data_IF_133881155631
#
_entry.id   IF_133881155631
#
_cell.length_a   1.000
_cell.length_b   1.000
_cell.length_c   1.000
_cell.angle_alpha   90.00
_cell.angle_beta   90.00
_cell.angle_gamma   90.00
#
_symmetry.space_group_name_H-M   'P 1'
#
loop_
_entity.id
_entity.type
_entity.pdbx_description
1 polymer ?
#
# COMPACT_ATOMS: atom_id res chain seq x y z
N UNK A 1 19.19 -35.59 -35.68
CA UNK A 1 20.51 -35.00 -34.73
C UNK A 1 20.57 -34.05 -33.95
N UNK A 2 19.75 -33.50 -33.31
CA UNK A 2 20.15 -32.33 -32.71
C UNK A 2 20.83 -32.25 -31.14
N UNK A 3 21.72 -31.85 -30.87
CA UNK A 3 22.45 -32.25 -29.75
C UNK A 3 21.99 -30.94 -28.33
N UNK A 4 21.53 -31.45 -27.17
CA UNK A 4 20.87 -30.74 -26.54
C UNK A 4 22.09 -29.66 -26.02
N UNK A 5 22.21 -28.43 -26.14
CA UNK A 5 23.16 -28.04 -25.33
C UNK A 5 22.96 -28.25 -23.95
N UNK A 6 23.96 -28.36 -22.96
CA UNK A 6 23.89 -28.94 -21.39
C UNK A 6 23.74 -27.59 -20.61
N UNK A 7 23.01 -27.62 -20.07
CA UNK A 7 22.83 -26.37 -19.18
C UNK A 7 24.60 -26.22 -18.65
N UNK A 8 25.14 -25.80 -18.62
CA UNK A 8 26.67 -25.54 -18.05
C UNK A 8 25.97 -25.19 -16.29
N UNK A 9 26.42 -26.66 -15.58
CA UNK A 9 26.42 -26.59 -13.96
C UNK A 9 26.83 -24.88 -13.35
N UNK A 10 26.08 -24.43 -12.47
CA UNK A 10 26.24 -23.07 -11.97
C UNK A 10 27.21 -23.59 -10.53
N UNK A 11 28.46 -22.67 -10.43
CA UNK A 11 28.90 -23.15 -9.57
C UNK A 11 28.33 -23.17 -8.35
N UNK A 12 29.04 -24.46 -7.43
CA UNK A 12 28.61 -24.25 -5.76
C UNK A 12 29.39 -24.00 -5.14
N UNK A 13 28.47 -24.29 -3.51
CA UNK A 13 29.73 -23.73 -2.29
C UNK A 13 30.75 -24.79 -2.60
N UNK A 14 30.39 -25.64 -3.13
CA UNK A 14 31.98 -27.01 -2.73
C UNK A 14 32.51 -26.45 -4.20
N UNK A 15 32.41 -26.14 -4.89
CA UNK A 15 33.57 -25.40 -6.31
C UNK A 15 34.10 -24.21 -5.08
N UNK A 16 33.70 -23.32 -5.01
CA UNK A 16 34.03 -22.25 -3.80
C UNK A 16 35.80 -22.81 -2.86
N UNK A 17 34.49 -24.03 -1.96
CA UNK A 17 35.66 -24.39 -1.35
C UNK A 17 36.64 -24.97 -1.51
N UNK A 18 36.34 -26.05 -2.47
CA UNK A 18 37.59 -26.72 -3.51
C UNK A 18 38.88 -25.88 -3.70
N UNK A 19 38.54 -24.28 -4.57
CA UNK A 19 39.27 -23.38 -5.02
C UNK A 19 40.03 -22.56 -4.02
N UNK A 20 39.26 -22.66 -3.01
CA UNK A 20 39.85 -21.22 -1.62
C UNK A 20 40.64 -22.87 -1.03
N UNK A 21 40.41 -23.97 -0.65
CA UNK A 21 41.09 -24.57 -0.30
C UNK A 21 41.14 -24.93 1.51
N UNK A 22 39.63 -25.03 1.71
CA UNK A 22 38.92 -24.59 2.83
C UNK A 22 37.68 -25.40 3.20
N UNK A 23 36.99 -25.48 4.14
CA UNK A 23 35.95 -26.38 4.39
C UNK A 23 35.10 -25.87 3.84
N UNK A 24 33.21 -26.73 3.60
CA UNK A 24 31.94 -25.74 2.61
C UNK A 24 31.56 -25.12 4.20
N UNK A 25 31.74 -25.34 5.66
CA UNK A 25 31.38 -25.03 6.64
C UNK A 25 32.28 -23.21 6.94
N UNK A 26 33.46 -22.94 6.16
CA UNK A 26 34.49 -22.28 6.34
C UNK A 26 33.93 -20.72 5.17
N UNK A 27 33.28 -21.44 3.84
CA UNK A 27 32.66 -20.56 3.07
C UNK A 27 31.53 -20.27 3.48
N UNK A 28 30.58 -21.25 3.91
CA UNK A 28 29.18 -20.79 4.42
C UNK A 28 29.52 -19.21 5.47
N UNK A 29 30.71 -19.54 6.66
CA UNK A 29 30.48 -18.45 7.26
C UNK A 29 31.30 -17.39 7.09
N UNK A 30 32.16 -17.54 5.55
CA UNK A 30 32.33 -16.39 5.40
C UNK A 30 31.45 -15.08 4.56
N UNK A 31 30.06 -15.92 4.09
CA UNK A 31 29.27 -15.09 3.51
C UNK A 31 27.90 -14.57 4.60
N UNK A 32 27.81 -15.82 5.76
CA UNK A 32 26.92 -15.42 6.44
C UNK A 32 27.33 -14.82 8.13
N UNK A 33 28.78 -15.14 8.73
CA UNK A 33 29.52 -14.57 9.69
C UNK A 33 30.46 -14.27 9.68
N UNK A 34 30.90 -13.21 8.81
CA UNK A 34 32.39 -12.84 8.17
C UNK A 34 32.98 -12.84 9.90
N UNK A 35 33.02 -11.89 10.64
CA UNK A 35 33.52 -11.62 11.86
C UNK A 35 34.31 -12.87 12.73
N UNK A 36 33.43 -14.14 12.54
CA UNK A 36 34.28 -15.23 12.52
C UNK A 36 35.21 -15.91 12.16
N UNK A 37 35.63 -15.12 11.26
CA UNK A 37 37.04 -15.39 10.33
C UNK A 37 37.84 -14.09 10.21
N UNK A 38 39.08 -14.55 9.68
CA UNK A 38 39.84 -13.80 9.40
C UNK A 38 39.98 -13.04 8.30
N UNK A 39 39.91 -11.84 8.22
CA UNK A 39 39.84 -10.47 7.46
C UNK A 39 40.27 -11.32 6.07
N UNK A 40 41.32 -11.52 5.72
CA UNK A 40 42.22 -12.07 4.70
C UNK A 40 41.43 -13.19 4.17
N UNK A 41 41.24 -14.35 5.25
CA UNK A 41 40.52 -15.43 4.42
C UNK A 41 38.84 -15.13 3.70
N UNK A 42 38.14 -13.98 4.60
CA UNK A 42 37.03 -13.84 4.04
C UNK A 42 37.39 -13.18 2.52
N UNK A 43 38.11 -12.09 2.73
CA UNK A 43 38.67 -11.14 1.38
C UNK A 43 38.69 -12.45 0.40
N UNK A 44 39.74 -13.52 0.26
CA UNK A 44 40.32 -14.61 -0.78
C UNK A 44 38.90 -15.39 -1.09
N UNK A 45 38.26 -15.32 -0.57
CA UNK A 45 37.05 -16.65 -0.19
C UNK A 45 35.55 -15.80 -1.26
N UNK A 46 35.38 -14.75 -0.83
CA UNK A 46 34.73 -13.65 -1.66
C UNK A 46 35.49 -13.72 -3.18
N UNK A 47 36.47 -13.21 -3.28
CA UNK A 47 37.26 -12.96 -4.32
C UNK A 47 37.14 -14.09 -5.55
N UNK A 48 37.62 -15.68 -4.94
CA UNK A 48 37.39 -16.64 -5.38
C UNK A 48 35.59 -17.17 -5.87
N UNK A 49 34.67 -16.54 -5.15
CA UNK A 49 33.28 -17.12 -5.58
C UNK A 49 33.26 -15.93 -6.35
N UNK A 50 33.76 -14.55 -6.50
CA UNK A 50 33.28 -13.59 -7.70
C UNK A 50 33.66 -14.29 -9.02
N UNK A 51 35.00 -14.63 -8.76
CA UNK A 51 35.92 -15.16 -9.97
C UNK A 51 35.24 -16.38 -10.82
N UNK A 52 34.64 -17.86 -10.51
CA UNK A 52 34.16 -18.42 -10.27
C UNK A 52 32.57 -18.40 -10.99
N UNK A 53 32.16 -17.20 -10.37
CA UNK A 53 30.57 -16.68 -10.62
C UNK A 53 29.89 -17.46 -9.98
N UNK A 54 30.43 -17.80 -8.45
CA UNK A 54 29.17 -18.35 -7.80
C UNK A 54 28.68 -17.08 -6.95
N UNK A 55 27.10 -17.28 -7.60
CA UNK A 55 26.16 -16.46 -6.24
C UNK A 55 25.69 -17.54 -5.30
N UNK A 56 25.76 -17.14 -4.03
CA UNK A 56 25.15 -17.83 -3.09
C UNK A 56 23.44 -18.38 -2.91
N UNK A 57 23.05 -19.27 -2.66
CA UNK A 57 21.96 -20.13 -3.39
C UNK A 57 21.19 -19.19 -1.97
N UNK A 58 20.24 -18.51 -2.11
CA UNK A 58 19.40 -17.99 -0.77
C UNK A 58 18.13 -18.97 -0.58
N UNK A 59 17.78 -19.88 -1.18
CA UNK A 59 17.19 -21.57 -0.93
C UNK A 59 17.75 -21.94 -0.25
N UNK A 60 18.99 -22.34 -0.60
CA UNK A 60 19.95 -23.35 0.25
C UNK A 60 19.80 -22.87 1.37
N UNK A 61 20.48 -21.65 1.69
CA UNK A 61 20.38 -20.80 2.90
C UNK A 61 19.32 -21.20 3.89
N UNK A 62 17.89 -20.63 3.55
CA UNK A 62 16.63 -20.59 4.02
C UNK A 62 16.93 -21.90 4.62
N UNK A 63 16.63 -23.12 3.93
CA UNK A 63 16.25 -24.64 4.14
C UNK A 63 17.58 -24.73 5.16
N UNK A 64 18.80 -24.52 5.74
CA UNK A 64 19.74 -24.73 6.56
C UNK A 64 19.29 -23.50 7.81
N UNK A 65 19.05 -22.43 7.64
CA UNK A 65 18.95 -21.44 8.77
C UNK A 65 17.41 -21.19 9.27
N UNK A 66 16.40 -21.87 8.48
CA UNK A 66 14.87 -20.88 8.27
C UNK A 66 14.41 -19.49 8.20
N UNK A 67 15.92 -19.10 7.56
CA UNK A 67 15.75 -17.84 6.83
C UNK A 67 15.91 -17.20 5.90
N UNK A 68 14.61 -16.86 5.28
CA UNK A 68 14.78 -16.46 3.63
C UNK A 68 14.75 -15.32 3.43
N UNK A 69 15.46 -14.16 4.10
CA UNK A 69 15.29 -13.20 4.10
C UNK A 69 14.36 -12.03 2.97
N UNK A 70 13.13 -12.54 2.57
CA UNK A 70 11.88 -12.08 2.41
C UNK A 70 10.82 -11.89 3.06
N UNK A 71 10.14 -10.60 3.15
CA UNK A 71 9.27 -10.42 2.97
C UNK A 71 7.70 -10.41 2.58
N UNK A 72 6.31 -10.10 2.65
CA UNK A 72 5.60 -9.79 1.00
C UNK A 72 4.78 -9.00 1.60
N UNK A 73 4.42 -7.99 1.06
CA UNK A 73 3.54 -6.61 0.69
C UNK A 73 2.46 -7.04 -0.45
N UNK A 74 0.92 -7.33 -0.06
CA UNK A 74 0.17 -7.44 -0.55
C UNK A 74 -1.08 -6.21 -0.32
N UNK A 75 -1.33 -5.90 -2.03
CA UNK A 75 -2.21 -4.45 -1.96
C UNK A 75 -3.17 -5.16 -2.72
N UNK A 76 -4.39 -4.25 -3.07
CA UNK A 76 -5.18 -4.58 -3.60
C UNK A 76 -5.05 -4.42 -4.86
N UNK A 77 -4.18 -3.05 -5.08
CA UNK A 77 -4.33 -2.92 -6.79
C UNK A 77 -3.19 -1.92 -6.73
N UNK A 78 -1.90 -2.06 -7.44
CA UNK A 78 -1.08 -1.53 -8.14
C UNK A 78 -0.94 -0.64 -8.62
N UNK A 79 -2.16 -0.73 -9.83
CA UNK A 79 -2.48 0.26 -10.64
C UNK A 79 -2.77 1.49 -9.79
N UNK A 80 -3.45 1.56 -8.81
CA UNK A 80 -3.79 2.64 -7.95
C UNK A 80 -2.82 3.69 -7.62
N UNK A 81 -2.94 5.09 -7.51
CA UNK A 81 -1.39 5.55 -7.08
C UNK A 81 -1.78 5.40 -5.76
N UNK A 82 -2.27 5.45 -4.79
CA UNK A 82 -2.43 5.26 -3.55
C UNK A 82 -0.67 4.02 -3.34
N UNK A 83 -0.76 3.40 -3.81
CA UNK A 83 0.35 2.15 -3.37
C UNK A 83 1.86 2.55 -3.69
N UNK A 84 1.87 2.74 -5.28
CA UNK A 84 3.47 3.37 -5.58
C UNK A 84 4.67 3.65 -4.47
N UNK A 85 3.98 4.60 -3.64
CA UNK A 85 4.73 5.65 -2.70
C UNK A 85 4.73 5.27 -1.57
N UNK A 86 3.72 3.95 -1.02
CA UNK A 86 3.44 3.23 0.37
C UNK A 86 4.40 1.66 -0.24
N UNK A 87 4.51 1.29 -1.28
CA UNK A 87 5.18 0.53 -1.59
C UNK A 87 6.98 0.57 -1.58
N UNK A 88 7.32 1.63 -2.22
CA UNK A 88 8.26 2.01 -2.35
C UNK A 88 9.14 2.11 -0.77
N UNK A 89 8.13 3.24 0.18
CA UNK A 89 8.70 3.35 1.43
C UNK A 89 8.77 1.81 1.80
N UNK A 90 7.90 1.03 1.82
CA UNK A 90 8.59 -0.07 2.81
C UNK A 90 9.06 -1.03 1.79
N UNK A 91 9.75 -0.59 0.94
CA UNK A 91 10.80 -1.87 0.33
C UNK A 91 12.41 -0.58 0.64
N UNK A 92 12.19 0.34 0.94
CA UNK A 92 13.46 0.87 1.56
C UNK A 92 13.61 0.76 2.77
N UNK A 93 12.39 0.35 3.61
CA UNK A 93 12.65 -0.14 4.75
C UNK A 93 13.17 -1.38 5.38
N UNK A 94 12.33 -2.17 4.21
CA UNK A 94 12.90 -3.94 4.15
C UNK A 94 14.58 -3.67 4.09
N UNK A 95 15.04 -3.08 2.96
CA UNK A 95 16.18 -3.19 2.04
C UNK A 95 17.55 -2.90 3.60
N UNK A 96 17.18 -1.87 4.24
CA UNK A 96 17.65 -1.32 5.45
C UNK A 96 18.28 -2.59 6.36
N UNK A 97 17.34 -3.49 6.35
CA UNK A 97 17.11 -4.65 7.01
C UNK A 97 17.82 -6.53 6.14
N UNK A 98 18.00 -6.02 5.17
CA UNK A 98 18.35 -7.00 4.21
C UNK A 98 17.17 -7.41 3.66
N UNK A 99 16.30 -7.50 3.63
CA UNK A 99 15.02 -8.09 2.91
C UNK A 99 14.73 -7.63 1.92
N UNK A 100 14.36 -8.57 0.63
CA UNK A 100 14.08 -8.43 -0.50
C UNK A 100 12.13 -8.63 -0.15
N UNK A 101 11.28 -7.40 -1.05
CA UNK A 101 9.42 -7.52 -0.85
C UNK A 101 9.40 -8.07 -2.11
N UNK A 102 8.50 -9.25 -1.65
CA UNK A 102 7.97 -9.48 -2.45
C UNK A 102 6.50 -9.33 -2.79
N UNK A 103 5.92 -8.66 -3.80
CA UNK A 103 4.61 -8.26 -4.20
C UNK A 103 3.54 -8.94 -4.73
N UNK A 104 2.03 -8.57 -3.88
CA UNK A 104 1.19 -9.53 -4.09
C UNK A 104 -0.09 -8.60 -4.47
N UNK A 105 -0.47 -8.52 -5.90
CA UNK A 105 -1.72 -7.94 -6.49
C UNK A 105 -2.50 -8.76 -6.21
N UNK A 106 -3.53 -8.17 -5.33
CA UNK A 106 -4.90 -9.08 -5.20
C UNK A 106 -6.38 -8.70 -6.22
N UNK A 107 -6.56 -7.55 -6.69
CA UNK A 107 -7.07 -7.27 -7.50
C UNK A 107 -8.63 -7.29 -7.07
N UNK A 108 -8.48 -6.35 -5.73
CA UNK A 108 -9.49 -6.25 -4.96
C UNK A 108 -10.21 -7.72 -4.40
N UNK A 109 -9.72 -8.53 -5.09
CA UNK A 109 -10.66 -10.14 -4.94
C UNK A 109 -10.29 -10.72 -3.57
N UNK A 110 -10.72 -10.76 -2.54
CA UNK A 110 -10.64 -11.92 -0.95
C UNK A 110 -9.66 -13.09 -1.51
N UNK A 111 -10.67 -13.71 -2.14
CA UNK A 111 -10.18 -15.07 -3.10
C UNK A 111 -8.37 -14.87 -4.18
N UNK A 112 -8.58 -14.13 -4.31
CA UNK A 112 -7.01 -13.58 -5.11
C UNK A 112 -5.97 -13.93 -3.95
N UNK A 113 -6.60 -12.64 -2.86
CA UNK A 113 -5.80 -12.12 -1.57
C UNK A 113 -5.50 -13.37 -0.55
N UNK A 114 -6.62 -14.37 -0.82
CA UNK A 114 -6.11 -15.77 0.12
C UNK A 114 -4.93 -16.62 -0.50
N UNK A 115 -5.21 -16.82 -1.85
CA UNK A 115 -4.31 -17.82 -2.55
C UNK A 115 -2.80 -17.11 -2.45
N UNK A 116 -2.97 -15.31 -2.92
CA UNK A 116 -1.60 -14.83 -2.46
C UNK A 116 -0.93 -15.28 -1.10
N UNK A 117 -1.61 -15.20 -0.30
CA UNK A 117 -0.93 -14.90 1.35
C UNK A 117 -0.20 -16.78 1.14
N UNK A 118 -1.46 -17.90 0.99
CA UNK A 118 -0.63 -19.18 0.83
C UNK A 118 0.05 -19.47 0.77
N UNK A 119 0.47 -18.53 -0.49
CA UNK A 119 1.82 -18.98 -1.66
C UNK A 119 2.82 -18.07 -0.89
N UNK A 120 2.53 -16.85 -0.37
CA UNK A 120 3.75 -16.50 0.40
C UNK A 120 4.44 -17.15 1.58
N UNK A 121 3.32 -17.50 2.42
CA UNK A 121 3.89 -18.11 3.43
C UNK A 121 4.98 -19.46 3.78
N UNK A 122 4.71 -19.99 2.34
CA UNK A 122 6.04 -20.92 2.35
C UNK A 122 7.50 -20.20 1.95
N UNK A 123 7.28 -18.85 1.19
CA UNK A 123 8.94 -18.28 0.90
C UNK A 123 9.26 -16.85 1.61
N UNK A 124 8.68 -16.30 2.73
CA UNK A 124 8.63 -15.52 3.68
C UNK A 124 8.08 -15.15 4.79
N UNK A 125 9.23 -14.85 5.42
CA UNK A 125 9.49 -14.55 7.36
C UNK A 125 8.28 -13.83 7.89
N UNK A 126 7.72 -12.88 7.37
CA UNK A 126 6.40 -12.26 6.97
C UNK A 126 5.36 -11.20 6.25
N UNK A 127 4.59 -10.79 6.40
CA UNK A 127 3.43 -10.26 5.17
C UNK A 127 2.70 -9.05 6.27
N UNK A 128 2.72 -7.95 5.11
CA UNK A 128 2.26 -6.69 5.54
C UNK A 128 0.51 -6.98 4.28
N UNK A 129 -0.32 -6.83 4.59
CA UNK A 129 -1.48 -7.09 4.12
C UNK A 129 -1.69 -5.78 4.36
N UNK A 130 -2.62 -4.67 2.43
CA UNK A 130 -2.55 -3.88 2.89
C UNK A 130 -4.57 -3.68 2.31
N UNK A 131 -5.18 -2.63 3.22
CA UNK A 131 -6.74 -2.59 2.80
C UNK A 131 -7.32 -3.91 2.54
N UNK A 132 -7.00 -5.26 3.49
CA UNK A 132 -7.41 -6.74 2.99
C UNK A 132 -8.68 -6.96 3.02
N UNK A 133 -9.30 -7.71 1.79
CA UNK A 133 -10.51 -7.60 2.02
C UNK A 133 -11.46 -9.18 2.48
N UNK A 134 -9.81 -10.23 2.92
CA UNK A 134 -10.40 -11.35 3.75
C UNK A 134 -10.94 -11.07 5.38
N UNK A 135 -11.80 -12.00 5.83
CA UNK A 135 -12.24 -11.91 6.90
C UNK A 135 -11.75 -11.61 8.17
N UNK A 136 -11.89 -11.50 9.45
CA UNK A 136 -11.15 -11.72 10.59
C UNK A 136 -10.65 -12.75 11.04
N UNK A 137 -10.73 -13.74 10.45
CA UNK A 137 -10.89 -15.15 10.66
C UNK A 137 -9.87 -15.64 10.10
N UNK A 138 -9.74 -15.15 9.29
CA UNK A 138 -8.71 -15.90 7.73
C UNK A 138 -7.55 -14.90 8.41
N UNK A 139 -7.54 -13.49 8.32
CA UNK A 139 -6.18 -13.15 8.67
C UNK A 139 -6.16 -13.31 10.21
N UNK A 140 -6.61 -13.97 10.81
CA UNK A 140 -6.08 -14.29 12.21
C UNK A 140 -5.15 -15.83 12.13
N UNK A 141 -6.00 -16.34 11.11
CA UNK A 141 -5.69 -17.99 10.62
C UNK A 141 -4.60 -17.75 9.87
N UNK A 142 -4.09 -16.58 9.23
CA UNK A 142 -2.51 -16.33 8.51
C UNK A 142 -1.51 -15.89 9.68
N UNK A 143 -2.11 -15.16 10.65
CA UNK A 143 -1.31 -14.68 11.36
C UNK A 143 -0.41 -15.69 12.11
N UNK A 144 -1.20 -16.53 12.52
CA UNK A 144 -0.92 -17.62 13.66
C UNK A 144 0.13 -18.35 12.64
N UNK A 145 0.66 -18.61 11.20
CA UNK A 145 1.39 -19.03 10.75
C UNK A 145 2.89 -18.24 10.55
N UNK A 146 2.41 -17.07 10.06
CA UNK A 146 3.46 -16.05 10.13
C UNK A 146 3.21 -14.48 10.88
N UNK A 147 4.64 -13.85 11.18
CA UNK A 147 4.00 -12.17 11.86
C UNK A 147 3.27 -11.79 10.62
N UNK A 148 2.21 -11.19 10.59
CA UNK A 148 1.65 -10.54 9.87
C UNK A 148 1.15 -9.11 10.48
N UNK A 149 1.43 -7.90 9.80
CA UNK A 149 0.78 -6.59 10.04
C UNK A 149 -0.25 -6.25 8.76
N UNK A 150 -1.52 -5.20 9.28
CA UNK A 150 -2.10 -5.09 8.34
C UNK A 150 -2.01 -3.64 8.60
N UNK A 151 -1.95 -2.85 7.17
CA UNK A 151 -2.48 -1.32 6.96
C UNK A 151 -4.47 -1.22 6.15
N UNK A 152 -4.65 -0.09 6.92
CA UNK A 152 -5.84 0.22 6.72
C UNK A 152 -7.23 -0.81 6.92
N UNK A 153 -6.42 -1.65 8.04
CA UNK A 153 -7.86 -2.99 8.47
C UNK A 153 -7.52 -2.94 9.78
N UNK A 154 -8.43 -2.66 10.83
CA UNK A 154 -8.45 -2.51 12.29
C UNK A 154 -8.86 -4.04 12.27
N UNK A 155 -7.95 -5.27 13.03
CA UNK A 155 -8.07 -6.06 13.53
C UNK A 155 -7.57 -6.52 14.82
N UNK A 156 -8.25 -6.52 15.99
CA UNK A 156 -7.83 -6.59 17.00
C UNK A 156 -7.18 -7.47 17.58
N UNK A 157 -5.82 -7.49 18.32
CA UNK A 157 -4.92 -8.79 18.23
C UNK A 157 -3.90 -8.88 17.01
N UNK A 158 -3.48 -7.98 16.27
CA UNK A 158 -3.09 -8.10 15.08
C UNK A 158 -2.37 -6.60 14.57
N UNK A 159 -1.20 -6.17 14.83
CA UNK A 159 -0.40 -5.69 14.68
C UNK A 159 -0.89 -4.65 13.54
N UNK A 160 -0.98 -3.11 13.17
CA UNK A 160 -1.66 -2.39 12.26
C UNK A 160 -1.05 -0.81 12.38
N UNK A 161 -1.27 -0.52 10.94
CA UNK A 161 -1.03 1.19 10.88
C UNK A 161 -2.35 1.36 10.13
N UNK A 162 -3.36 2.43 10.71
CA UNK A 162 -4.40 2.88 10.44
C UNK A 162 -4.33 4.53 9.93
N UNK A 163 -4.93 4.58 8.39
CA UNK A 163 -4.49 6.42 8.51
C UNK A 163 -6.08 6.83 8.81
N UNK A 164 -6.03 7.96 10.24
CA UNK A 164 -7.26 8.44 10.29
C UNK A 164 -7.83 8.89 9.41
N UNK A 165 -8.69 8.95 8.43
CA UNK A 165 -9.40 9.73 7.68
C UNK A 165 -10.38 10.25 7.63
N UNK A 166 -10.45 10.72 9.21
CA UNK A 166 -11.88 11.43 9.52
C UNK A 166 -11.48 12.52 9.65
N UNK A 167 -10.16 12.89 10.36
CA UNK A 167 -9.84 14.15 10.49
C UNK A 167 -9.56 14.84 8.96
N UNK A 168 -8.92 14.91 8.37
CA UNK A 168 -8.94 15.63 6.60
C UNK A 168 -10.49 15.38 5.92
N UNK A 169 -11.37 14.75 6.17
CA UNK A 169 -12.47 14.45 5.57
C UNK A 169 -13.25 15.79 6.49
N UNK A 170 -13.46 15.54 7.91
CA UNK A 170 -13.93 17.04 8.61
C UNK A 170 -13.54 18.12 8.45
N UNK A 171 -12.14 17.92 8.19
CA UNK A 171 -11.81 19.30 7.19
C UNK A 171 -11.99 19.82 6.04
N UNK A 172 -12.43 18.68 4.88
CA UNK A 172 -13.05 19.02 3.71
C UNK A 172 -14.60 19.38 3.43
N UNK A 173 -15.32 19.17 4.53
CA UNK A 173 -16.33 18.93 4.65
C UNK A 173 -16.38 20.76 5.66
N UNK A 174 -15.69 21.25 6.70
CA UNK A 174 -15.73 22.10 6.80
C UNK A 174 -15.37 23.28 5.78
N UNK A 175 -14.44 22.91 4.84
CA UNK A 175 -14.01 24.05 3.83
C UNK A 175 -14.78 24.23 2.98
N UNK A 176 -15.96 23.22 2.25
CA UNK A 176 -17.03 23.29 1.70
C UNK A 176 -17.90 24.16 1.76
N UNK A 177 -18.54 24.10 3.51
CA UNK A 177 -19.42 24.79 3.97
C UNK A 177 -18.81 26.07 4.01
N UNK A 178 -18.12 26.56 4.42
CA UNK A 178 -17.32 27.70 4.47
C UNK A 178 -17.28 28.58 3.23
N UNK A 179 -16.95 28.01 2.26
CA UNK A 179 -17.08 28.04 0.72
C UNK A 179 -18.83 28.34 0.14
N UNK A 180 -19.89 28.21 1.36
CA UNK A 180 -21.01 27.95 1.26
C UNK A 180 -21.96 26.86 0.33
N UNK A 181 -21.29 26.04 -0.08
CA UNK A 181 -21.81 25.07 -0.28
C UNK A 181 -22.98 24.32 1.12
N UNK A 182 -24.60 24.12 0.46
CA UNK A 182 -25.25 23.45 1.02
C UNK A 182 -25.89 21.80 0.90
N UNK A 183 -25.52 21.52 -0.20
CA UNK A 183 -25.72 19.86 -0.32
C UNK A 183 -24.29 19.61 -1.43
N UNK A 184 -23.39 18.53 -1.06
CA UNK A 184 -22.40 18.00 -1.20
C UNK A 184 -22.63 16.45 -1.56
N UNK A 185 -21.99 15.66 -2.44
CA UNK A 185 -22.11 14.10 -2.69
C UNK A 185 -20.63 13.55 -2.18
N UNK A 186 -21.11 12.54 -1.13
CA UNK A 186 -19.75 11.67 -1.18
C UNK A 186 -20.18 10.22 -2.39
N UNK A 187 -18.84 10.15 -2.88
CA UNK A 187 -18.58 9.25 -3.82
C UNK A 187 -18.14 8.39 -3.55
N UNK A 188 -18.72 7.16 -3.23
CA UNK A 188 -18.28 6.38 -2.20
C UNK A 188 -17.76 5.54 -2.73
N UNK A 189 -16.27 4.32 -2.26
CA UNK A 189 -15.25 3.47 -2.63
C UNK A 189 -16.19 2.06 -2.39
N UNK A 190 -15.61 0.76 -2.34
CA UNK A 190 -16.10 -0.52 -1.77
C UNK A 190 -16.53 -0.55 -0.48
N UNK A 191 -17.64 -1.30 -0.09
CA UNK A 191 -18.66 -1.25 0.80
C UNK A 191 -17.68 -2.07 2.03
N UNK A 192 -16.93 -3.13 1.38
CA UNK A 192 -16.12 -4.00 2.26
C UNK A 192 -14.64 -3.05 2.80
N UNK A 193 -14.44 -2.00 2.05
CA UNK A 193 -13.34 -1.25 2.91
C UNK A 193 -13.32 -0.28 3.83
N UNK A 194 -12.60 -1.09 4.67
CA UNK A 194 -12.04 0.38 6.10
C UNK A 194 -12.29 1.29 5.76
N UNK A 195 -11.34 1.95 5.14
CA UNK A 195 -11.53 3.41 4.85
C UNK A 195 -12.62 4.12 4.46
N UNK A 196 -13.42 3.19 3.35
CA UNK A 196 -14.58 3.78 3.37
C UNK A 196 -15.71 3.85 4.15
N UNK A 197 -15.29 2.93 5.21
CA UNK A 197 -16.12 3.18 6.12
C UNK A 197 -15.89 4.13 6.95
N UNK A 198 -15.02 4.40 7.36
CA UNK A 198 -14.45 5.81 8.10
C UNK A 198 -14.79 6.99 7.55
N UNK A 199 -14.69 7.01 6.04
CA UNK A 199 -14.37 8.32 4.92
C UNK A 199 -16.32 8.42 5.13
N UNK A 200 -17.26 7.34 4.85
CA UNK A 200 -18.49 7.89 5.08
C UNK A 200 -19.10 8.32 6.16
N UNK A 201 -18.48 7.34 7.84
CA UNK A 201 -18.51 7.83 9.07
C UNK A 201 -18.65 9.29 9.09
N UNK A 202 -17.27 10.19 8.94
CA UNK A 202 -16.64 11.34 8.96
C UNK A 202 -17.55 12.32 8.11
N UNK A 203 -17.94 11.86 7.12
CA UNK A 203 -18.65 12.83 6.10
C UNK A 203 -20.48 12.62 6.91
N UNK A 204 -20.93 11.95 7.31
CA UNK A 204 -21.85 11.81 7.99
C UNK A 204 -22.29 12.86 8.94
N UNK A 205 -20.93 12.89 10.01
CA UNK A 205 -21.09 14.00 11.29
C UNK A 205 -20.54 15.09 11.06
N UNK A 206 -19.73 15.14 10.21
CA UNK A 206 -18.92 16.60 9.38
C UNK A 206 -19.96 17.56 8.55
N UNK A 207 -20.58 16.37 7.68
CA UNK A 207 -22.73 17.40 7.79
C UNK A 207 -23.29 17.83 8.76
N UNK A 208 -23.68 16.97 9.74
CA UNK A 208 -24.91 17.31 10.25
C UNK A 208 -24.14 18.63 11.06
N UNK A 209 -22.75 18.67 11.68
CA UNK A 209 -22.53 19.93 12.30
C UNK A 209 -22.58 20.87 11.16
N UNK A 210 -21.88 20.93 9.95
CA UNK A 210 -22.49 22.31 9.44
C UNK A 210 -23.42 22.10 8.69
N UNK A 211 -24.58 21.33 9.10
CA UNK A 211 -26.23 21.83 8.10
C UNK A 211 -25.93 21.32 6.70
N UNK A 212 -25.34 20.92 6.27
CA UNK A 212 -25.02 20.24 4.54
C UNK A 212 -26.20 19.23 4.66
N UNK A 213 -26.57 18.98 3.47
CA UNK A 213 -27.19 18.05 3.26
C UNK A 213 -26.48 17.14 2.53
N UNK A 214 -26.20 15.46 2.19
CA UNK A 214 -25.07 14.95 1.75
C UNK A 214 -26.41 13.83 0.94
N UNK A 215 -25.88 13.77 -0.26
CA UNK A 215 -25.98 12.39 -1.47
C UNK A 215 -25.24 11.27 -0.65
N UNK A 216 -25.04 10.14 -1.50
CA UNK A 216 -24.19 9.19 -1.74
C UNK A 216 -23.94 8.72 -2.85
N UNK A 217 -23.35 8.54 -3.87
CA UNK A 217 -23.05 7.54 -5.12
C UNK A 217 -21.89 6.53 -4.80
N UNK A 218 -22.53 5.56 -4.99
CA UNK A 218 -21.20 4.38 -5.25
C UNK A 218 -20.37 4.65 -6.47
N UNK A 219 -19.55 4.43 -6.35
CA UNK A 219 -18.02 3.70 -7.22
C UNK A 219 -18.26 2.85 -6.61
N UNK A 220 -18.16 1.73 -7.00
CA UNK A 220 -18.11 0.16 -6.71
C UNK A 220 -16.77 -0.27 -7.04
N UNK A 221 -15.59 0.07 -7.56
CA UNK A 221 -14.58 0.21 -8.11
C UNK A 221 -13.74 1.18 -7.94
N UNK A 222 -12.47 1.11 -7.25
CA UNK A 222 -12.07 2.87 -6.77
C UNK A 222 -11.38 2.76 -8.21
N UNK A 223 -11.85 3.45 -9.13
CA UNK A 223 -10.88 3.60 -10.76
C UNK A 223 -11.29 5.19 -11.40
N UNK A 224 -10.64 5.13 -12.63
CA UNK A 224 -11.05 6.73 -13.17
C UNK A 224 -12.16 6.70 -14.07
N UNK A 225 -12.64 5.49 -14.81
CA UNK A 225 -13.41 4.99 -15.49
C UNK A 225 -14.86 5.19 -14.24
N UNK A 226 -15.09 4.34 -13.43
CA UNK A 226 -15.83 4.70 -12.65
C UNK A 226 -16.52 5.70 -11.89
N UNK A 227 -15.56 6.63 -11.25
CA UNK A 227 -15.72 8.17 -11.32
C UNK A 227 -15.97 9.40 -12.46
N UNK A 228 -15.74 8.57 -13.73
CA UNK A 228 -16.40 8.96 -14.93
C UNK A 228 -17.85 8.37 -15.24
N UNK A 229 -18.12 7.28 -14.96
CA UNK A 229 -19.44 6.76 -15.19
C UNK A 229 -20.74 7.31 -14.14
N UNK A 230 -20.06 7.54 -12.85
CA UNK A 230 -21.20 8.02 -11.72
C UNK A 230 -21.74 9.85 -12.22
N UNK A 231 -20.72 10.56 -12.96
CA UNK A 231 -21.28 11.62 -13.06
C UNK A 231 -22.43 12.02 -13.50
N UNK A 232 -23.18 11.38 -14.34
CA UNK A 232 -24.79 11.56 -14.27
C UNK A 232 -25.71 11.71 -12.76
N UNK A 233 -25.47 10.30 -11.94
CA UNK A 233 -25.85 10.27 -11.00
C UNK A 233 -25.39 10.75 -9.95
N UNK A 234 -24.10 11.98 -10.40
CA UNK A 234 -23.76 12.82 -9.62
C UNK A 234 -24.56 14.26 -9.15
N UNK A 235 -24.62 14.69 -10.52
CA UNK A 235 -25.65 15.77 -11.34
C UNK A 235 -26.96 15.25 -10.95
N UNK A 236 -27.69 14.61 -10.71
CA UNK A 236 -28.82 14.27 -10.58
C UNK A 236 -29.28 14.52 -9.11
N UNK A 237 -28.13 14.61 -8.63
CA UNK A 237 -29.13 14.63 -6.83
C UNK A 237 -28.63 16.70 -6.39
N UNK A 238 -28.68 17.39 -7.97
CA UNK A 238 -28.58 18.83 -7.30
C UNK A 238 -27.31 19.34 -6.13
N UNK A 239 -26.59 18.57 -5.59
CA UNK A 239 -25.30 18.75 -5.27
C UNK A 239 -24.23 19.43 -5.90
N UNK A 240 -23.86 20.76 -5.00
CA UNK A 240 -22.57 21.69 -5.92
C UNK A 240 -21.03 21.38 -5.67
N UNK A 241 -20.66 20.26 -4.87
CA UNK A 241 -19.68 19.96 -4.71
C UNK A 241 -19.35 18.13 -4.29
N UNK A 242 -18.50 17.61 -4.60
CA UNK A 242 -18.31 16.11 -4.22
C UNK A 242 -16.80 15.89 -3.23
N UNK A 243 -16.92 14.84 -2.90
CA UNK A 243 -15.64 14.27 -1.79
C UNK A 243 -15.54 13.17 -2.33
N UNK A 244 -14.83 12.77 -3.13
CA UNK A 244 -14.50 11.53 -3.86
C UNK A 244 -13.75 10.51 -3.16
N UNK A 245 -13.86 9.07 -3.07
CA UNK A 245 -13.28 8.04 -2.37
C UNK A 245 -11.56 8.17 -2.35
N UNK A 246 -11.00 8.54 -3.62
CA UNK A 246 -9.82 8.60 -3.76
C UNK A 246 -9.35 9.64 -4.78
N UNK A 247 -8.09 10.20 -5.03
CA UNK A 247 -7.64 10.91 -6.13
C UNK A 247 -7.80 10.46 -7.68
N UNK A 248 -7.88 9.07 -7.95
CA UNK A 248 -8.44 8.44 -9.19
C UNK A 248 -9.32 8.82 -9.47
N UNK A 249 -10.36 8.28 -8.48
CA UNK A 249 -12.21 8.60 -8.79
C UNK A 249 -12.21 10.10 -8.79
N UNK A 250 -11.60 10.86 -8.51
CA UNK A 250 -11.78 12.42 -7.92
C UNK A 250 -11.52 12.84 -9.50
N UNK A 251 -10.56 12.05 -10.67
CA UNK A 251 -10.01 12.21 -11.77
C UNK A 251 -10.92 11.87 -13.21
N UNK A 252 -11.65 10.76 -12.71
CA UNK A 252 -12.31 10.41 -13.49
C UNK A 252 -13.73 11.47 -13.20
N UNK A 253 -14.33 11.94 -12.21
CA UNK A 253 -15.46 12.84 -12.17
C UNK A 253 -15.02 13.89 -12.61
N UNK A 254 -13.93 14.60 -12.20
CA UNK A 254 -13.40 15.72 -13.53
C UNK A 254 -13.88 15.67 -14.59
N UNK A 255 -13.20 14.43 -15.52
CA UNK A 255 -12.93 14.49 -16.34
C UNK A 255 -14.52 14.04 -17.09
N UNK A 256 -15.59 13.09 -16.12
CA UNK A 256 -17.03 13.39 -16.62
C UNK A 256 -17.52 14.35 -16.56
N UNK A 257 -17.26 15.06 -15.92
CA UNK A 257 -17.42 16.75 -15.53
C UNK A 257 -17.99 17.32 -16.78
N UNK A 258 -16.49 17.43 -17.28
CA UNK A 258 -16.03 18.32 -18.34
C UNK A 258 -16.55 17.92 -19.89
N UNK A 259 -16.86 16.44 -19.63
CA UNK A 259 -17.32 15.96 -21.58
C UNK A 259 -18.98 16.42 -21.07
N UNK A 260 -19.48 17.11 -20.48
CA UNK A 260 -21.16 17.60 -19.92
C UNK A 260 -20.75 19.12 -19.55
N UNK A 261 -19.63 19.36 -20.10
CA UNK A 261 -19.32 21.25 -20.27
C UNK A 261 -20.09 21.75 -18.39
N UNK A 262 -19.49 20.81 -17.61
CA UNK A 262 -19.59 20.87 -16.09
C UNK A 262 -17.84 21.78 -15.80
N UNK A 263 -17.83 22.79 -15.48
CA UNK A 263 -16.43 23.65 -15.24
C UNK A 263 -15.88 23.40 -13.74
N UNK A 264 -14.84 22.86 -13.37
CA UNK A 264 -14.10 22.94 -12.15
C UNK A 264 -13.08 23.81 -12.31
N UNK A 265 -13.30 24.55 -11.04
CA UNK A 265 -13.68 24.63 -9.97
C UNK A 265 -15.12 25.55 -10.29
N UNK A 266 -15.57 26.23 -11.19
CA UNK A 266 -16.65 26.97 -11.60
C UNK A 266 -17.78 26.95 -11.32
N UNK A 267 -18.56 25.54 -11.91
CA UNK A 267 -19.77 24.77 -11.64
C UNK A 267 -19.57 24.23 -10.67
N UNK A 268 -19.10 23.42 -10.41
CA UNK A 268 -18.83 22.19 -9.34
C UNK A 268 -17.71 22.36 -8.43
N UNK A 269 -17.72 21.86 -7.09
CA UNK A 269 -16.25 21.61 -6.70
C UNK A 269 -15.55 20.03 -6.34
N UNK A 270 -14.80 19.66 -6.61
CA UNK A 270 -14.55 18.20 -5.87
C UNK A 270 -12.85 18.22 -5.41
N UNK A 271 -13.23 17.51 -3.87
CA UNK A 271 -12.34 17.14 -3.56
C UNK A 271 -12.21 15.55 -3.11
N UNK A 272 -10.35 15.47 -3.40
CA UNK A 272 -9.89 13.77 -3.54
C UNK A 272 -9.71 13.61 -2.33
N UNK A 273 -9.45 11.96 -2.14
CA UNK A 273 -8.32 11.76 -1.18
C UNK A 273 -7.19 10.79 -2.13
N UNK A 274 -5.89 11.16 -1.08
CA UNK A 274 -5.01 9.97 -1.13
C UNK A 274 -3.53 11.29 -1.30
N UNK A 275 -3.69 12.41 -1.83
CA UNK A 275 -2.47 13.23 -1.94
C UNK A 275 -1.63 12.73 -2.84
N UNK A 276 -1.84 12.19 -3.98
CA UNK A 276 -0.79 11.22 -4.66
C UNK A 276 -1.02 11.68 -6.03
N UNK A 277 -2.18 12.46 -6.24
CA UNK A 277 -2.75 13.31 -7.51
C UNK A 277 -2.14 14.72 -7.77
N UNK A 278 -2.87 15.39 -6.73
CA UNK A 278 -3.33 16.29 -6.61
C UNK A 278 -2.56 17.39 -6.88
N UNK A 279 -1.40 17.68 -7.07
CA UNK A 279 -0.62 18.21 -7.91
C UNK A 279 -0.45 18.23 -9.67
N UNK A 280 -0.79 17.23 -9.73
CA UNK A 280 -0.69 16.84 -10.86
C UNK A 280 -1.75 17.39 -11.81
N UNK A 281 -2.86 17.20 -11.64
CA UNK A 281 -3.62 17.33 -12.19
C UNK A 281 -4.10 19.04 -12.38
N UNK A 282 -5.07 18.80 -13.75
CA UNK A 282 -5.15 20.64 -13.84
C UNK A 282 -6.59 20.80 -14.41
N UNK A 283 -7.50 21.07 -13.25
CA UNK A 283 -6.83 21.98 -12.39
C UNK A 283 -6.02 21.15 -11.14
N UNK A 284 -5.18 21.94 -10.41
CA UNK A 284 -4.68 21.26 -9.75
C UNK A 284 -5.63 20.76 -8.62
N UNK A 285 -5.38 19.09 -8.08
CA UNK A 285 -7.11 18.50 -7.14
C UNK A 285 -6.60 19.33 -5.68
N UNK A 286 -7.98 19.67 -4.81
CA UNK A 286 -7.85 19.89 -3.55
C UNK A 286 -8.08 18.45 -2.49
N UNK A 287 -7.90 17.79 -1.92
CA UNK A 287 -7.45 16.57 -1.79
C UNK A 287 -6.96 16.13 -0.06
N UNK A 288 -7.76 15.31 0.60
CA UNK A 288 -7.15 14.81 1.79
C UNK A 288 -5.74 13.93 1.59
N UNK A 289 -4.57 14.50 2.50
CA UNK A 289 -3.43 13.76 2.58
C UNK A 289 -3.59 12.86 3.51
N UNK A 290 -3.11 11.59 2.96
CA UNK A 290 -3.40 9.81 3.11
C UNK A 290 -1.98 9.68 3.99
N UNK A 291 -0.68 10.60 3.37
CA UNK A 291 1.01 9.82 4.13
C UNK A 291 0.85 8.58 3.24
N UNK A 292 1.20 8.41 2.43
CA UNK A 292 0.91 6.78 1.90
C UNK A 292 2.21 6.04 1.97
N UNK A 293 3.47 7.34 1.98
CA UNK A 293 5.29 6.21 1.95
C UNK A 293 5.19 6.29 4.15
N UNK A 294 4.69 7.21 4.37
CA UNK A 294 5.00 7.02 5.80
C UNK A 294 4.01 6.08 6.14
N UNK A 295 3.04 5.50 5.56
CA UNK A 295 2.46 4.42 6.06
C UNK A 295 3.00 2.74 5.63
N UNK A 296 3.57 2.95 4.89
CA UNK A 296 4.69 1.94 3.87
C UNK A 296 5.76 1.73 4.92
N UNK A 297 6.41 2.92 5.30
CA UNK A 297 7.46 3.10 6.65
C UNK A 297 7.24 2.48 7.71
N UNK A 298 6.00 2.81 8.28
CA UNK A 298 5.57 2.58 9.64
C UNK A 298 5.24 0.75 9.55
N UNK A 299 4.70 0.86 8.77
CA UNK A 299 4.34 -0.97 8.27
C UNK A 299 5.23 -2.02 8.43
N UNK A 300 5.99 -1.94 7.60
CA UNK A 300 7.54 -2.49 7.43
C UNK A 300 8.19 -2.48 8.67
N UNK A 301 8.44 -1.62 9.09
CA UNK A 301 9.46 -0.96 10.36
C UNK A 301 8.49 -1.85 11.27
N UNK A 302 6.86 -1.67 12.06
CA UNK A 302 6.33 -3.23 12.27
C UNK A 302 6.91 -4.24 12.36
N UNK A 303 6.41 -4.50 11.16
CA UNK A 303 6.87 -6.34 10.83
C UNK A 303 8.27 -6.64 11.17
N UNK A 304 9.39 -5.91 10.67
CA UNK A 304 10.94 -6.21 11.06
C UNK A 304 11.26 -6.29 12.62
N UNK A 305 10.18 -5.54 13.19
CA UNK A 305 10.40 -5.28 15.06
C UNK A 305 9.52 -6.76 15.38
N UNK A 306 8.84 -6.97 14.53
CA UNK A 306 8.21 -8.45 14.96
C UNK A 306 8.88 -9.46 14.61
N UNK A 307 10.16 -9.60 13.41
CA UNK A 307 11.01 -10.61 12.83
C UNK A 307 12.05 -10.42 13.89
N UNK A 308 12.66 -9.01 14.26
CA UNK A 308 13.69 -9.10 15.04
C UNK A 308 13.73 -9.37 16.80
N UNK A 309 12.77 -10.23 17.14
CA UNK A 309 12.07 -10.96 18.73
C UNK A 309 11.84 -9.69 19.49
N UNK A 310 11.05 -8.65 19.17
CA UNK A 310 11.04 -7.24 19.37
C UNK A 310 9.24 -7.58 20.08
N UNK A 311 8.92 -7.85 21.35
CA UNK A 311 7.17 -7.60 21.76
C UNK A 311 6.43 -6.43 21.20
N UNK A 312 5.62 -6.78 20.00
CA UNK A 312 5.09 -5.90 19.08
C UNK A 312 3.95 -5.59 19.86
N UNK A 313 3.10 -6.66 20.41
CA UNK A 313 1.49 -7.30 21.21
C UNK A 313 0.98 -6.72 20.19
N UNK A 314 -0.72 -6.14 20.15
CA UNK A 314 -1.40 -5.37 19.23
C UNK A 314 -1.35 -4.02 19.41
N UNK A 315 -0.06 -3.91 18.33
CA UNK A 315 0.22 -2.40 18.63
C UNK A 315 -0.42 -1.66 17.39
N UNK A 316 -1.30 -0.69 17.89
CA UNK A 316 -2.20 0.24 16.82
C UNK A 316 -1.71 1.61 16.41
N UNK A 317 -0.71 1.14 15.50
CA UNK A 317 -0.20 2.91 15.08
C UNK A 317 -1.62 3.59 14.10
N UNK A 318 -1.47 4.72 14.52
CA UNK A 318 -2.41 5.38 13.72
C UNK A 318 -1.90 6.65 13.13
N UNK A 319 -1.90 7.44 11.83
CA UNK A 319 -1.45 8.57 11.04
C UNK A 319 -2.29 9.06 10.89
N UNK A 320 -2.18 10.60 11.20
CA UNK A 320 -3.51 11.74 10.79
C UNK A 320 -3.52 11.98 9.70
N UNK A 321 -4.62 12.65 9.29
CA UNK A 321 -4.97 13.23 7.74
C UNK A 321 -5.09 14.89 8.08
N UNK A 322 -4.81 15.29 7.00
CA UNK A 322 -5.00 17.06 6.78
C UNK A 322 -5.50 16.89 5.69
N UNK A 323 -6.01 18.34 5.40
CA UNK A 323 -7.07 18.91 3.57
C UNK A 323 -5.68 19.83 2.61
N UNK A 324 -5.12 19.08 1.98
CA UNK A 324 -4.36 20.23 1.01
C UNK A 324 -5.64 21.16 -0.14
N UNK A 325 -5.94 22.30 0.16
CA UNK A 325 -6.34 23.00 -0.89
C UNK A 325 -5.76 23.79 -1.42
N UNK A 326 -6.08 22.80 -3.05
CA UNK A 326 -6.02 23.46 -4.50
C UNK A 326 -6.48 24.64 -5.30
N UNK A 327 -7.15 24.43 -6.78
CA UNK A 327 -7.73 24.56 -7.44
C UNK A 327 -8.95 24.10 -7.94
N UNK A 328 -9.35 23.06 -6.93
CA UNK A 328 -10.30 22.31 -7.61
C UNK A 328 -11.88 22.67 -6.94
N UNK A 329 -11.86 23.51 -5.79
CA UNK A 329 -13.36 24.12 -5.02
C UNK A 329 -13.02 25.73 -5.27
N UNK A 330 -14.33 25.91 -5.26
CA UNK A 330 -14.86 27.03 -5.50
C UNK A 330 -16.13 27.66 -4.56
N UNK A 331 -16.78 28.58 -4.31
CA UNK A 331 -18.01 29.07 -3.80
C UNK A 331 -18.86 28.63 -4.71
N UNK A 332 -20.07 27.87 -4.68
CA UNK A 332 -21.39 27.29 -5.20
C UNK A 332 -21.38 29.01 -6.45
N UNK A 333 -22.19 28.02 -7.55
CA UNK A 333 -22.54 28.97 -8.39
C UNK A 333 -23.78 29.13 -8.16
N UNK A 334 -23.80 30.97 -8.55
CA UNK A 334 -24.86 31.88 -8.04
C UNK A 334 -26.41 31.49 -8.78
N UNK A 335 -27.14 31.29 -7.85
CA UNK A 335 -28.90 30.52 -8.28
C UNK A 335 -29.11 29.33 -8.10
N UNK A 336 -28.19 28.21 -8.05
CA UNK A 336 -28.34 27.01 -7.83
C UNK A 336 -28.67 26.53 -6.35
#
# INVERSE_FOLDING_TARGET
MTTGKGRKDLPTMMDVARTAGVSKSTVSRAFTQPGMLGEETVARILEIASSIGYVPNHTARALSTGRYGNVALVVPDVANPFFPPLIRAAQMEADRSEFCVFLGNSDESWRQEDKLVDRFLSQVEGLVLCASRLTDERIRAHALKRPLVLVNRDVEGIPRVLIDSAIGVREAITHLAELGHKHIVYVSGPASSWSNQQRRAAVRVGARQHRLEVSIVAARVPSYESGRAVVPDILATGATAAIAFDDLTAQGIMTGLADRGVSVPADFSIVGCDDVLGAATYPSLTTVSNRSDETGRAAMSLLLDMLGSRAVGDARVTLDTYLVVRNTTAPPPIGK
#
